data_IF_241187885997
#
_entry.id   IF_241187885997
#
_cell.length_a   1.000
_cell.length_b   1.000
_cell.length_c   1.000
_cell.angle_alpha   90.00
_cell.angle_beta   90.00
_cell.angle_gamma   90.00
#
_symmetry.space_group_name_H-M   'P 1'
#
loop_
_entity.id
_entity.type
_entity.pdbx_description
1 polymer ?
#
# COMPACT_ATOMS: atom_id res chain seq x y z
N UNK A 1 -18.12 61.27 7.33
CA UNK A 1 -17.36 61.62 7.68
C UNK A 1 -15.65 60.96 7.54
N UNK A 2 -15.15 61.06 6.40
CA UNK A 2 -14.29 62.76 5.91
C UNK A 2 -12.83 62.70 7.75
N UNK A 3 -11.73 62.67 6.92
CA UNK A 3 -10.94 62.98 5.47
C UNK A 3 -9.32 61.89 5.58
N UNK A 4 -9.18 61.77 4.07
CA UNK A 4 -7.79 61.33 3.61
C UNK A 4 -7.09 62.80 3.42
N UNK A 5 -5.88 63.14 3.00
CA UNK A 5 -5.70 62.78 1.82
C UNK A 5 -3.95 62.12 1.61
N UNK A 6 -3.58 61.92 0.47
CA UNK A 6 -2.06 62.10 0.06
C UNK A 6 -0.61 61.43 0.63
N UNK A 7 0.05 60.94 0.04
CA UNK A 7 0.37 60.32 -1.38
C UNK A 7 1.42 59.45 -1.62
N UNK A 8 2.21 58.95 -2.52
CA UNK A 8 2.28 59.23 -3.78
C UNK A 8 2.54 57.91 -4.99
N UNK A 9 2.50 58.00 -6.38
CA UNK A 9 3.05 56.60 -6.91
C UNK A 9 3.56 57.42 -8.20
N UNK A 10 5.19 56.95 -8.72
CA UNK A 10 5.91 57.12 -9.88
C UNK A 10 6.40 55.99 -10.40
N UNK A 11 6.38 55.04 -11.92
CA UNK A 11 6.82 54.79 -12.28
C UNK A 11 8.03 55.27 -13.54
N UNK A 12 9.04 54.42 -13.85
CA UNK A 12 10.16 55.12 -14.71
C UNK A 12 10.86 54.08 -15.71
N UNK A 13 11.54 54.28 -16.39
CA UNK A 13 11.62 52.89 -17.67
C UNK A 13 13.27 52.96 -17.88
N UNK A 14 13.35 51.73 -17.89
CA UNK A 14 14.78 51.67 -18.97
C UNK A 14 15.61 51.99 -20.06
N UNK A 15 16.60 51.40 -20.47
CA UNK A 15 17.54 51.95 -21.73
C UNK A 15 18.89 51.08 -21.95
N UNK A 16 19.12 50.08 -22.97
CA UNK A 16 20.20 49.77 -23.36
C UNK A 16 20.23 49.49 -24.74
N UNK A 17 21.17 49.89 -25.45
CA UNK A 17 21.69 50.16 -26.78
C UNK A 17 21.51 49.34 -27.86
N UNK A 18 21.92 49.87 -28.88
CA UNK A 18 21.87 48.95 -30.51
C UNK A 18 22.72 48.83 -31.56
N UNK A 19 22.25 47.78 -32.40
CA UNK A 19 22.86 47.29 -33.49
C UNK A 19 22.89 45.74 -33.50
N UNK A 20 22.77 45.21 -35.17
CA UNK A 20 22.79 45.80 -36.08
C UNK A 20 22.88 45.15 -37.36
N UNK A 21 22.25 44.94 -38.48
CA UNK A 21 22.86 44.34 -39.77
C UNK A 21 21.65 42.69 -39.70
N UNK A 22 21.65 42.26 -40.51
CA UNK A 22 20.86 42.85 -41.66
C UNK A 22 20.43 41.26 -42.88
N UNK A 23 18.95 40.68 -43.50
CA UNK A 23 18.99 40.35 -44.81
C UNK A 23 19.37 38.80 -44.36
N UNK A 24 18.37 38.07 -45.11
CA UNK A 24 17.54 37.78 -46.38
C UNK A 24 16.46 36.91 -46.45
N UNK A 25 15.29 36.96 -47.33
CA UNK A 25 14.90 35.72 -48.01
C UNK A 25 13.83 34.99 -47.12
N UNK A 26 12.54 35.00 -47.57
CA UNK A 26 11.56 34.98 -48.93
C UNK A 26 11.56 33.14 -48.57
N UNK A 27 10.07 32.92 -47.87
CA UNK A 27 8.73 32.86 -48.11
C UNK A 27 8.68 31.80 -49.36
N UNK A 28 6.86 31.42 -49.05
CA UNK A 28 6.34 29.89 -49.51
C UNK A 28 6.40 28.56 -48.93
N UNK A 29 5.56 28.28 -48.74
CA UNK A 29 4.00 28.08 -48.99
C UNK A 29 3.20 26.85 -49.54
N UNK A 30 2.59 26.06 -48.63
CA UNK A 30 1.17 25.39 -48.93
C UNK A 30 1.24 23.87 -49.36
N UNK A 31 1.23 23.01 -49.28
CA UNK A 31 0.02 22.21 -49.41
C UNK A 31 0.08 20.69 -48.55
N UNK A 32 -0.86 20.10 -47.86
CA UNK A 32 -1.03 18.53 -48.07
C UNK A 32 -0.74 17.59 -49.09
N UNK A 33 -0.64 16.49 -48.13
CA UNK A 33 -1.20 14.96 -48.72
C UNK A 33 -1.40 13.92 -47.72
N UNK A 34 -2.35 12.90 -47.75
CA UNK A 34 -2.12 11.85 -46.40
C UNK A 34 -1.60 11.02 -47.36
N UNK A 35 -1.07 9.80 -46.27
CA UNK A 35 -0.47 8.78 -46.49
C UNK A 35 -0.02 7.46 -45.18
N UNK A 36 -0.98 6.64 -45.26
CA UNK A 36 -1.44 5.54 -43.97
C UNK A 36 0.59 4.32 -44.44
N UNK A 37 0.38 4.02 -43.41
CA UNK A 37 0.94 3.03 -43.04
C UNK A 37 0.65 1.55 -42.37
N UNK A 38 0.72 0.11 -43.23
CA UNK A 38 -0.40 -0.84 -43.17
C UNK A 38 0.17 -1.89 -41.76
N UNK A 39 -0.88 -2.30 -41.35
CA UNK A 39 -0.50 -2.94 -39.96
C UNK A 39 0.26 -4.65 -40.56
N UNK A 40 0.75 -4.93 -39.79
CA UNK A 40 1.42 -6.29 -39.57
C UNK A 40 0.65 -6.73 -38.53
N UNK A 41 0.35 -7.89 -39.00
CA UNK A 41 -0.42 -9.10 -38.20
C UNK A 41 0.75 -9.77 -37.53
N UNK A 42 0.32 -10.46 -36.23
CA UNK A 42 1.35 -11.38 -35.27
C UNK A 42 1.64 -12.58 -36.29
N UNK A 43 2.76 -13.45 -35.78
CA UNK A 43 3.14 -14.25 -36.34
C UNK A 43 2.51 -15.84 -35.09
N UNK A 44 2.05 -17.11 -35.58
CA UNK A 44 1.90 -17.75 -34.44
C UNK A 44 3.16 -18.11 -33.48
N UNK A 45 3.35 -17.99 -32.11
CA UNK A 45 4.46 -18.07 -31.58
C UNK A 45 4.69 -17.36 -30.50
N UNK A 46 4.39 -15.95 -30.12
CA UNK A 46 4.38 -15.40 -29.17
C UNK A 46 3.30 -15.21 -27.80
N UNK A 47 4.30 -15.69 -26.57
CA UNK A 47 3.82 -16.18 -25.76
C UNK A 47 2.41 -15.49 -25.18
N UNK A 48 1.19 -16.10 -24.70
CA UNK A 48 0.07 -15.37 -24.28
C UNK A 48 0.36 -14.20 -23.24
N UNK A 49 -0.51 -12.98 -23.18
CA UNK A 49 -0.35 -12.21 -22.49
C UNK A 49 -0.79 -12.60 -21.09
N UNK A 50 -0.09 -12.66 -19.55
CA UNK A 50 -0.52 -12.99 -18.61
C UNK A 50 -1.39 -11.86 -18.05
N UNK A 51 -2.45 -11.84 -17.57
CA UNK A 51 -2.76 -11.08 -16.53
C UNK A 51 -2.72 -10.87 -15.17
N UNK A 52 -2.02 -10.23 -14.64
CA UNK A 52 -2.08 -10.50 -12.97
C UNK A 52 -2.63 -9.23 -12.34
N UNK A 53 -3.87 -9.97 -12.01
CA UNK A 53 -5.17 -8.88 -11.65
C UNK A 53 -4.26 -8.98 -9.84
N UNK A 54 -4.46 -7.89 -9.08
CA UNK A 54 -4.84 -7.62 -7.71
C UNK A 54 -6.35 -7.28 -7.90
N UNK A 55 -7.09 -8.20 -6.41
CA UNK A 55 -8.41 -8.08 -6.01
C UNK A 55 -8.41 -6.40 -5.96
N UNK A 56 -9.50 -6.27 -6.54
CA UNK A 56 -10.05 -4.82 -6.55
C UNK A 56 -11.22 -4.98 -6.85
N UNK A 57 -12.49 -4.78 -6.35
CA UNK A 57 -13.74 -4.17 -7.03
C UNK A 57 -14.12 -3.36 -8.39
N UNK A 58 -14.11 -4.14 -9.37
CA UNK A 58 -14.47 -3.04 -10.50
C UNK A 58 -15.65 -2.36 -10.42
N UNK A 59 -16.15 -1.47 -10.61
CA UNK A 59 -17.20 -0.69 -10.46
C UNK A 59 -17.44 -0.23 -12.08
N UNK A 60 -18.65 -0.24 -13.22
CA UNK A 60 -18.24 -0.29 -14.34
C UNK A 60 -19.24 1.02 -14.36
N UNK A 61 -18.78 1.87 -15.21
CA UNK A 61 -18.89 3.29 -15.47
C UNK A 61 -20.11 3.42 -16.29
N UNK A 62 -21.28 4.25 -15.55
CA UNK A 62 -22.63 4.14 -16.61
C UNK A 62 -22.17 5.30 -17.49
N UNK A 63 -22.73 4.86 -18.82
CA UNK A 63 -22.25 5.43 -20.02
C UNK A 63 -23.19 6.54 -20.13
N UNK A 64 -23.00 8.28 -20.03
CA UNK A 64 -23.68 9.18 -20.49
C UNK A 64 -22.78 10.41 -21.03
N UNK A 65 -22.89 10.84 -22.34
CA UNK A 65 -22.32 11.94 -22.47
C UNK A 65 -20.54 12.75 -22.83
N UNK A 66 -20.48 12.30 -24.08
CA UNK A 66 -18.91 12.88 -24.43
C UNK A 66 -18.91 14.19 -23.37
N UNK A 67 -17.75 14.17 -23.40
CA UNK A 67 -16.42 15.53 -22.68
C UNK A 67 -15.80 15.11 -22.07
N UNK A 68 -14.15 15.58 -22.28
CA UNK A 68 -12.96 14.93 -22.49
C UNK A 68 -12.65 14.95 -20.18
N UNK A 69 -12.65 14.28 -20.05
CA UNK A 69 -11.59 14.43 -18.47
C UNK A 69 -10.69 13.25 -18.30
N UNK A 70 -9.32 13.31 -17.70
CA UNK A 70 -8.52 11.92 -18.04
C UNK A 70 -8.86 10.92 -16.92
N UNK A 71 -7.93 9.80 -16.92
CA UNK A 71 -8.24 8.51 -16.44
C UNK A 71 -7.80 8.31 -15.22
N UNK A 72 -8.82 8.41 -13.78
CA UNK A 72 -8.42 8.95 -12.45
C UNK A 72 -8.60 7.14 -11.89
N UNK A 73 -7.36 6.71 -11.59
CA UNK A 73 -7.19 5.45 -11.08
C UNK A 73 -7.82 5.13 -9.67
N UNK A 74 -8.62 4.37 -9.64
CA UNK A 74 -9.28 4.17 -7.98
C UNK A 74 -8.74 2.50 -7.33
N UNK A 75 -7.45 2.82 -7.10
CA UNK A 75 -6.71 1.58 -6.43
C UNK A 75 -7.43 1.02 -5.20
N UNK A 76 -7.73 -0.22 -4.61
CA UNK A 76 -8.11 -0.94 -3.22
C UNK A 76 -6.26 -0.56 -2.85
N UNK A 77 -6.41 -0.88 -0.76
CA UNK A 77 -4.69 -0.41 -0.36
C UNK A 77 -4.88 -2.28 -0.21
N UNK A 78 -3.35 -1.93 -0.21
CA UNK A 78 -2.25 -2.46 0.87
C UNK A 78 -2.07 -4.64 1.04
N UNK A 79 -1.75 -4.74 -0.28
CA UNK A 79 -0.81 -6.24 0.05
C UNK A 79 0.51 -5.42 -0.22
N UNK A 80 1.05 -6.55 -0.02
CA UNK A 80 2.72 -6.44 -0.14
C UNK A 80 3.36 -7.97 0.05
N UNK A 81 3.97 -8.17 -0.63
CA UNK A 81 4.84 -9.92 -1.15
C UNK A 81 5.73 -9.51 -1.82
N UNK A 82 6.77 -10.52 -1.72
CA UNK A 82 8.38 -10.63 -2.47
C UNK A 82 7.99 -10.67 -4.08
N UNK A 83 8.74 -10.64 -4.59
CA UNK A 83 8.19 -10.68 -6.30
C UNK A 83 8.15 -9.50 -7.29
N UNK A 84 9.17 -8.99 -7.89
CA UNK A 84 8.87 -8.25 -9.11
C UNK A 84 8.17 -9.02 -10.60
N UNK A 85 7.01 -8.64 -11.01
CA UNK A 85 6.34 -10.03 -11.62
C UNK A 85 7.18 -9.80 -13.16
N UNK A 86 8.29 -8.85 -13.33
CA UNK A 86 9.51 -9.35 -14.69
C UNK A 86 11.06 -9.80 -14.51
N UNK A 87 11.68 -9.93 -12.77
CA UNK A 87 12.97 -10.27 -12.52
C UNK A 87 12.84 -12.01 -12.35
N UNK A 88 12.37 -12.50 -13.38
CA UNK A 88 11.85 -13.83 -12.80
C UNK A 88 10.66 -14.13 -13.44
N UNK A 89 11.71 -14.53 -15.23
CA UNK A 89 10.92 -15.70 -15.85
C UNK A 89 10.67 -16.84 -14.72
N UNK A 90 9.52 -17.59 -14.03
CA UNK A 90 9.34 -18.56 -13.25
C UNK A 90 9.89 -19.62 -14.27
N UNK A 91 10.94 -20.41 -13.88
CA UNK A 91 11.42 -21.38 -14.02
C UNK A 91 10.44 -22.33 -14.15
N UNK A 92 9.76 -22.96 -15.66
CA UNK A 92 8.50 -23.52 -15.88
C UNK A 92 8.35 -24.49 -15.05
N UNK A 93 7.39 -25.29 -14.13
CA UNK A 93 7.50 -26.00 -13.09
C UNK A 93 8.16 -27.45 -13.53
N UNK A 94 9.26 -27.48 -12.79
CA UNK A 94 10.03 -29.28 -13.18
C UNK A 94 8.70 -30.55 -12.89
N UNK A 95 7.42 -30.43 -13.33
CA UNK A 95 6.18 -31.64 -13.10
C UNK A 95 5.48 -31.48 -14.44
N UNK A 96 4.84 -31.72 -14.71
CA UNK A 96 3.86 -32.24 -15.45
C UNK A 96 2.77 -31.06 -16.31
N UNK A 97 3.94 -30.56 -16.95
CA UNK A 97 2.87 -29.31 -17.74
C UNK A 97 2.16 -27.88 -16.91
N UNK A 98 2.24 -26.67 -17.89
CA UNK A 98 0.93 -26.27 -17.30
C UNK A 98 -0.40 -26.47 -17.81
N UNK A 99 -0.64 -27.06 -17.27
CA UNK A 99 -2.06 -27.07 -17.19
C UNK A 99 -2.99 -26.02 -17.25
N UNK A 100 -3.80 -25.87 -18.23
CA UNK A 100 -5.03 -24.80 -18.43
C UNK A 100 -5.51 -24.21 -17.47
N UNK A 101 -5.78 -23.58 -16.50
CA UNK A 101 -5.81 -23.62 -15.21
C UNK A 101 -5.76 -21.90 -14.89
N UNK A 102 -6.95 -21.59 -13.72
CA UNK A 102 -7.20 -20.36 -12.94
C UNK A 102 -5.98 -20.61 -11.85
N UNK A 103 -4.73 -20.30 -11.33
CA UNK A 103 -4.06 -19.60 -10.64
C UNK A 103 -4.19 -18.81 -9.28
N UNK A 104 -4.36 -19.37 -8.21
CA UNK A 104 -4.56 -18.44 -7.29
C UNK A 104 -3.55 -18.81 -6.59
N UNK A 105 -3.01 -17.71 -6.17
CA UNK A 105 -1.46 -17.83 -5.03
C UNK A 105 -2.04 -17.23 -3.56
N UNK A 106 -2.19 -18.73 -3.10
CA UNK A 106 -2.31 -19.15 -1.64
C UNK A 106 -1.08 -19.11 -0.68
N UNK A 107 -0.54 -18.58 -0.12
CA UNK A 107 0.23 -18.45 1.26
C UNK A 107 0.70 -19.27 1.96
N UNK A 108 1.74 -20.24 2.01
CA UNK A 108 2.17 -21.14 3.27
C UNK A 108 2.86 -20.22 4.08
N UNK A 109 2.39 -19.27 4.49
CA UNK A 109 3.15 -18.17 5.64
C UNK A 109 4.23 -19.59 6.62
N UNK A 110 5.34 -18.71 6.42
CA UNK A 110 6.43 -19.41 7.46
C UNK A 110 6.24 -19.20 8.71
N UNK A 111 5.39 -18.22 8.72
CA UNK A 111 5.44 -18.33 10.35
C UNK A 111 3.99 -18.80 10.78
N UNK A 112 3.26 -19.41 9.71
CA UNK A 112 1.74 -20.04 10.12
C UNK A 112 0.70 -18.66 10.60
N UNK A 113 0.28 -18.39 9.78
CA UNK A 113 -0.93 -17.81 10.72
C UNK A 113 -2.08 -18.87 11.26
N UNK A 114 -1.55 -18.67 12.68
CA UNK A 114 -2.26 -19.12 13.59
C UNK A 114 -3.72 -19.41 13.38
N UNK A 115 -4.32 -20.85 13.69
CA UNK A 115 -5.56 -21.70 14.11
C UNK A 115 -6.59 -20.34 14.28
N UNK A 116 -6.71 -19.72 15.02
CA UNK A 116 -7.05 -17.99 15.44
C UNK A 116 -6.91 -16.92 13.96
N UNK A 117 -5.68 -16.89 13.46
CA UNK A 117 -5.82 -15.42 12.51
C UNK A 117 -5.92 -16.08 11.44
N UNK A 118 -6.31 -17.49 10.75
CA UNK A 118 -6.75 -17.85 9.68
C UNK A 118 -8.04 -17.49 8.89
N UNK A 119 -8.94 -17.63 10.42
CA UNK A 119 -10.26 -17.01 10.50
C UNK A 119 -10.42 -15.89 9.76
N UNK A 120 -9.49 -14.88 9.57
CA UNK A 120 -9.75 -13.51 9.00
C UNK A 120 -8.76 -13.41 7.23
N UNK A 121 -9.21 -14.69 7.07
CA UNK A 121 -9.04 -14.61 5.46
C UNK A 121 -9.60 -15.91 4.74
N UNK A 122 -9.56 -15.69 3.76
CA UNK A 122 -10.39 -17.08 2.79
C UNK A 122 -9.35 -18.31 3.12
N UNK A 123 -9.91 -19.15 3.42
CA UNK A 123 -8.82 -20.46 3.34
C UNK A 123 -9.35 -21.50 2.72
N UNK A 124 -7.99 -21.82 2.23
CA UNK A 124 -7.74 -23.14 1.08
C UNK A 124 -7.52 -24.16 1.28
N UNK A 125 -8.51 -25.39 0.84
CA UNK A 125 -8.21 -26.98 1.05
C UNK A 125 -8.16 -27.31 -0.58
N UNK A 126 -6.54 -27.46 -0.52
CA UNK A 126 -6.04 -28.06 -1.80
C UNK A 126 -5.48 -29.59 -1.60
N UNK A 127 -5.80 -30.29 -3.06
CA UNK A 127 -4.86 -31.38 -3.05
C UNK A 127 -3.42 -31.68 -3.02
N UNK A 128 -2.98 -32.45 -2.01
CA UNK A 128 -1.64 -32.48 -1.91
C UNK A 128 -0.30 -32.87 -3.04
N UNK A 129 -0.80 -33.56 -3.78
CA UNK A 129 -0.02 -33.94 -5.65
C UNK A 129 -0.53 -33.28 -6.29
N UNK A 130 -1.80 -32.59 -6.13
CA UNK A 130 -1.22 -31.52 -7.54
C UNK A 130 -1.88 -30.33 -7.48
N UNK A 131 -1.72 -29.68 -6.51
CA UNK A 131 -2.11 -28.70 -5.67
C UNK A 131 -3.21 -27.71 -6.24
N UNK A 132 -4.54 -28.77 -6.65
CA UNK A 132 -5.80 -28.31 -6.85
C UNK A 132 -6.70 -27.78 -5.74
N UNK A 133 -7.05 -26.64 -6.03
CA UNK A 133 -7.77 -26.10 -4.75
C UNK A 133 -9.24 -26.96 -4.64
N UNK A 134 -9.40 -27.93 -3.87
CA UNK A 134 -10.34 -28.93 -3.79
C UNK A 134 -11.48 -27.72 -2.82
N UNK A 135 -11.56 -27.03 -2.29
CA UNK A 135 -12.65 -26.34 -1.35
C UNK A 135 -12.14 -24.53 -0.64
N UNK A 136 -12.38 -23.32 -1.22
CA UNK A 136 -12.08 -22.63 -0.71
C UNK A 136 -13.23 -22.20 0.28
N UNK A 137 -13.09 -21.51 1.21
CA UNK A 137 -14.21 -20.71 2.08
C UNK A 137 -13.96 -19.28 2.84
N UNK A 138 -14.65 -18.31 2.32
CA UNK A 138 -14.00 -16.82 2.91
C UNK A 138 -14.42 -16.63 3.66
N UNK A 139 -13.58 -16.51 4.97
CA UNK A 139 -13.62 -16.24 6.04
C UNK A 139 -14.54 -17.10 7.22
N UNK A 140 -14.22 -18.16 7.45
CA UNK A 140 -14.80 -19.52 8.01
C UNK A 140 -15.00 -18.57 9.28
N UNK A 141 -16.20 -19.02 9.69
CA UNK A 141 -16.29 -18.88 11.77
C UNK A 141 -15.99 -20.46 12.26
N UNK A 142 -15.50 -21.43 11.58
CA UNK A 142 -14.31 -22.35 12.40
C UNK A 142 -12.78 -22.08 11.37
N UNK A 143 -12.15 -22.92 12.04
CA UNK A 143 -10.71 -23.37 11.40
C UNK A 143 -11.04 -24.43 10.30
N UNK A 144 -10.71 -24.79 9.44
CA UNK A 144 -10.75 -25.00 8.15
C UNK A 144 -9.03 -25.30 7.59
N UNK A 145 -8.38 -24.41 7.45
CA UNK A 145 -7.37 -24.76 6.82
C UNK A 145 -6.21 -23.51 7.26
N UNK A 146 -4.77 -23.92 7.36
CA UNK A 146 -3.53 -22.90 7.31
C UNK A 146 -3.28 -21.89 5.93
N UNK A 147 -3.39 -22.97 4.78
CA UNK A 147 -3.37 -22.51 3.74
C UNK A 147 -4.48 -21.19 3.87
N UNK A 148 -3.97 -19.72 3.97
CA UNK A 148 -4.46 -18.70 3.25
C UNK A 148 -4.63 -17.95 2.04
N UNK A 149 -5.58 -17.49 1.38
CA UNK A 149 -5.80 -16.85 -0.18
C UNK A 149 -4.98 -15.23 0.73
N UNK A 150 -3.97 -14.68 -0.09
CA UNK A 150 -3.41 -13.86 0.14
C UNK A 150 -3.25 -12.24 -1.34
N UNK A 151 -4.93 -12.87 -1.91
CA UNK A 151 -5.29 -11.74 -3.07
C UNK A 151 -4.43 -11.49 -4.43
N UNK A 152 -3.77 -12.59 -4.54
CA UNK A 152 -2.97 -12.03 -5.75
C UNK A 152 -3.04 -13.58 -6.56
N UNK A 153 -3.41 -13.31 -8.01
CA UNK A 153 -4.18 -14.08 -8.81
C UNK A 153 -3.12 -14.38 -10.19
N UNK A 154 -3.43 -15.48 -10.78
CA UNK A 154 -2.31 -15.84 -11.89
C UNK A 154 -3.25 -16.04 -13.05
N UNK A 155 -4.18 -15.62 -13.67
CA UNK A 155 -5.18 -15.73 -14.95
C UNK A 155 -4.49 -15.89 -16.39
N UNK A 156 -4.97 -17.12 -16.77
CA UNK A 156 -5.12 -17.42 -18.68
C UNK A 156 -6.57 -16.53 -19.09
N UNK A 157 -6.42 -16.22 -19.96
CA UNK A 157 -7.59 -15.35 -20.39
C UNK A 157 -9.12 -15.94 -19.91
N UNK A 158 -9.43 -17.29 -20.35
CA UNK A 158 -10.46 -18.22 -19.98
C UNK A 158 -11.04 -17.77 -18.45
N UNK A 159 -10.24 -16.90 -17.54
CA UNK A 159 -11.50 -16.18 -16.07
C UNK A 159 -12.45 -15.47 -16.74
N UNK A 160 -12.42 -14.62 -18.00
CA UNK A 160 -13.41 -14.14 -18.23
C UNK A 160 -14.47 -14.62 -18.86
N UNK A 161 -14.43 -15.75 -18.97
CA UNK A 161 -15.71 -16.70 -19.35
C UNK A 161 -16.32 -17.19 -18.05
N UNK A 162 -15.76 -17.36 -17.32
CA UNK A 162 -16.38 -17.40 -15.54
C UNK A 162 -16.70 -16.50 -15.14
N UNK A 163 -16.17 -15.45 -15.07
CA UNK A 163 -16.57 -14.15 -15.09
C UNK A 163 -18.07 -13.72 -15.39
N UNK A 164 -18.08 -14.06 -16.80
CA UNK A 164 -19.51 -14.03 -17.98
C UNK A 164 -20.05 -14.43 -17.66
N UNK A 165 -19.74 -16.13 -16.88
CA UNK A 165 -21.43 -16.82 -16.74
C UNK A 165 -21.65 -16.34 -15.14
N UNK A 166 -20.65 -16.45 -14.28
CA UNK A 166 -21.57 -15.57 -13.14
C UNK A 166 -21.97 -14.31 -13.16
N UNK A 167 -22.03 -13.35 -14.35
CA UNK A 167 -22.40 -12.47 -14.36
C UNK A 167 -23.74 -12.59 -14.67
N UNK A 168 -24.49 -13.66 -15.75
CA UNK A 168 -25.43 -13.65 -16.16
C UNK A 168 -25.79 -14.61 -15.52
N UNK A 169 -25.43 -15.39 -14.28
CA UNK A 169 -26.40 -16.33 -13.44
C UNK A 169 -27.15 -14.71 -12.62
N UNK A 170 -26.30 -13.59 -11.77
CA UNK A 170 -26.58 -12.87 -11.16
C UNK A 170 -27.56 -11.84 -11.79
N UNK A 171 -27.33 -11.63 -13.32
CA UNK A 171 -28.78 -10.96 -13.74
C UNK A 171 -29.97 -12.14 -13.74
N UNK A 172 -29.81 -13.30 -14.26
CA UNK A 172 -30.78 -13.80 -14.28
C UNK A 172 -31.51 -14.23 -13.22
N UNK A 173 -31.00 -14.10 -11.67
CA UNK A 173 -31.14 -14.51 -10.22
C UNK A 173 -32.50 -12.99 -9.98
N UNK A 174 -31.61 -11.99 -10.59
CA UNK A 174 -32.30 -10.36 -9.88
C UNK A 174 -33.84 -10.07 -11.35
N UNK A 175 -33.96 -11.20 -12.35
CA UNK A 175 -34.91 -11.35 -12.96
C UNK A 175 -36.16 -12.16 -12.29
N UNK A 176 -35.89 -13.20 -11.73
CA UNK A 176 -36.39 -14.56 -11.18
C UNK A 176 -36.95 -14.31 -9.86
N UNK A 177 -36.22 -13.55 -9.22
CA UNK A 177 -36.72 -12.97 -7.46
C UNK A 177 -36.60 -11.40 -7.57
N UNK A 178 -37.28 -10.27 -8.21
CA UNK A 178 -37.15 -9.50 -7.70
C UNK A 178 -37.60 -8.51 -6.72
N UNK A 179 -38.73 -9.07 -5.97
CA UNK A 179 -38.37 -8.72 -4.29
C UNK A 179 -37.61 -8.99 -3.64
N UNK A 180 -36.65 -10.22 -3.78
CA UNK A 180 -35.74 -10.52 -2.80
C UNK A 180 -34.66 -9.21 -2.77
N UNK A 181 -35.06 -8.57 -3.44
CA UNK A 181 -33.80 -6.94 -4.04
C UNK A 181 -34.18 -5.88 -3.02
N UNK A 182 -35.20 -5.87 -2.52
CA UNK A 182 -35.84 -4.94 -1.57
C UNK A 182 -35.27 -4.67 0.22
N UNK A 183 -35.81 -5.77 0.45
CA UNK A 183 -35.40 -6.08 2.15
C UNK A 183 -33.62 -5.75 2.71
N UNK A 184 -32.83 -5.33 1.36
CA UNK A 184 -31.40 -5.15 1.58
C UNK A 184 -31.26 -4.17 0.75
N UNK A 185 -30.83 -2.85 1.18
CA UNK A 185 -30.45 -1.59 0.45
C UNK A 185 -29.30 -1.83 -0.49
N UNK A 186 -28.64 -3.54 -0.83
CA UNK A 186 -27.65 -4.08 -1.57
C UNK A 186 -28.17 -4.74 -2.56
N UNK A 187 -29.40 -5.20 -3.05
CA UNK A 187 -29.85 -5.99 -3.33
C UNK A 187 -29.43 -5.43 -5.26
N UNK A 188 -29.71 -4.24 -5.80
CA UNK A 188 -29.07 -4.17 -7.09
C UNK A 188 -27.27 -4.02 -7.01
N UNK A 189 -26.66 -4.16 -6.08
CA UNK A 189 -25.16 -3.97 -6.03
C UNK A 189 -25.17 -5.74 -6.44
N UNK A 190 -25.39 -6.97 -6.09
CA UNK A 190 -25.41 -7.90 -6.27
C UNK A 190 -25.51 -7.99 -8.00
N UNK A 191 -26.48 -7.52 -8.63
CA UNK A 191 -26.22 -8.08 -10.16
C UNK A 191 -24.97 -7.09 -10.97
N UNK A 192 -24.37 -6.09 -10.27
CA UNK A 192 -23.74 -5.36 -11.27
C UNK A 192 -22.28 -5.62 -10.39
N UNK A 193 -21.91 -6.19 -9.62
CA UNK A 193 -20.48 -6.53 -8.66
C UNK A 193 -20.31 -8.06 -8.41
N UNK A 194 -19.42 -8.68 -9.02
CA UNK A 194 -18.85 -9.72 -8.96
C UNK A 194 -17.60 -9.85 -7.86
N UNK A 195 -17.84 -10.58 -7.21
CA UNK A 195 -16.42 -11.29 -5.87
C UNK A 195 -15.88 -12.32 -6.53
N UNK A 196 -14.86 -12.03 -6.61
CA UNK A 196 -13.64 -12.89 -7.39
C UNK A 196 -13.82 -14.38 -6.02
N UNK A 197 -13.68 -14.14 -4.86
CA UNK A 197 -13.34 -15.05 -3.99
C UNK A 197 -14.78 -16.04 -3.41
N UNK A 198 -15.73 -14.71 -3.75
CA UNK A 198 -17.07 -15.78 -2.86
C UNK A 198 -17.80 -16.17 -4.21
N UNK A 199 -17.87 -15.64 -5.30
CA UNK A 199 -18.79 -15.96 -6.51
C UNK A 199 -18.04 -16.53 -7.89
N UNK A 200 -16.27 -16.46 -8.39
CA UNK A 200 -15.93 -17.15 -8.85
C UNK A 200 -15.08 -18.68 -8.55
N UNK A 201 -14.67 -18.33 -7.56
CA UNK A 201 -13.66 -19.56 -6.88
C UNK A 201 -14.26 -20.78 -5.96
N UNK A 202 -15.48 -19.49 -5.05
CA UNK A 202 -16.76 -21.10 -4.72
C UNK A 202 -16.92 -22.37 -6.16
N UNK A 203 -16.80 -21.33 -7.16
CA UNK A 203 -17.57 -22.18 -7.90
C UNK A 203 -16.14 -23.11 -8.62
N UNK A 204 -15.39 -22.68 -8.82
CA UNK A 204 -14.15 -23.48 -9.65
C UNK A 204 -13.39 -24.27 -8.15
N UNK A 205 -13.60 -24.21 -7.52
CA UNK A 205 -13.23 -25.33 -6.78
C UNK A 205 -13.60 -26.89 -6.66
N UNK A 206 -12.92 -27.73 -6.72
CA UNK A 206 -12.62 -28.87 -7.08
C UNK A 206 -13.35 -29.60 -8.86
N UNK A 207 -13.13 -28.29 -9.77
CA UNK A 207 -13.20 -28.23 -11.09
C UNK A 207 -12.14 -28.93 -11.98
N UNK A 208 -10.87 -28.92 -11.01
CA UNK A 208 -10.15 -29.17 -11.86
C UNK A 208 -9.24 -27.86 -12.97
N UNK A 209 -10.15 -26.94 -11.90
CA UNK A 209 -9.74 -25.47 -12.88
C UNK A 209 -8.90 -24.23 -12.24
N UNK A 210 -8.78 -24.63 -10.78
CA UNK A 210 -8.42 -23.77 -9.77
C UNK A 210 -7.53 -24.77 -8.72
N UNK A 211 -6.17 -23.38 -8.91
CA UNK A 211 -4.83 -24.53 -8.54
C UNK A 211 -4.24 -23.70 -7.31
N UNK A 212 -3.26 -24.01 -6.32
CA UNK A 212 -2.47 -22.86 -5.48
C UNK A 212 -1.50 -23.32 -5.60
N UNK A 213 -0.79 -21.94 -5.62
CA UNK A 213 0.66 -21.83 -5.44
C UNK A 213 0.66 -21.32 -4.17
N UNK A 214 1.65 -21.84 -3.12
CA UNK A 214 1.98 -21.57 -2.19
C UNK A 214 3.92 -21.02 -2.23
N UNK A 215 3.95 -20.47 -1.18
CA UNK A 215 5.08 -19.49 -1.17
C UNK A 215 5.65 -19.38 0.19
N UNK A 216 6.89 -20.14 -0.01
CA UNK A 216 7.98 -19.80 1.93
C UNK A 216 8.18 -18.15 1.80
N UNK A 217 7.82 -17.51 1.07
CA UNK A 217 8.00 -15.98 1.58
C UNK A 217 6.68 -15.41 2.53
N UNK A 218 7.60 -14.28 3.24
CA UNK A 218 6.94 -13.77 4.14
C UNK A 218 5.44 -13.11 3.21
N UNK A 219 4.86 -13.12 4.02
CA UNK A 219 3.10 -11.82 3.54
C UNK A 219 2.69 -11.48 4.48
N UNK A 220 2.34 -9.98 4.30
CA UNK A 220 1.63 -9.46 5.51
C UNK A 220 0.28 -8.67 4.77
N UNK A 221 -0.99 -8.56 5.03
CA UNK A 221 -2.30 -7.19 4.75
C UNK A 221 -1.43 -6.27 5.40
N UNK A 222 -1.98 -5.12 4.88
CA UNK A 222 -1.85 -3.73 5.45
C UNK A 222 -3.01 -3.54 5.87
N UNK A 223 -3.78 -3.28 6.79
CA UNK A 223 -5.42 -3.55 7.26
C UNK A 223 -5.36 -1.64 7.91
N UNK A 224 -4.53 -2.05 9.10
CA UNK A 224 -4.10 -0.79 10.13
C UNK A 224 -3.18 0.07 9.69
N UNK A 225 -2.76 0.97 10.21
CA UNK A 225 -1.32 1.60 10.36
C UNK A 225 -0.44 1.05 11.27
N UNK A 226 -0.59 0.33 12.40
CA UNK A 226 0.34 -0.71 13.11
C UNK A 226 1.18 -1.74 12.06
N UNK A 227 0.08 -2.41 11.53
CA UNK A 227 0.62 -3.56 10.20
C UNK A 227 1.52 -3.13 9.23
N UNK A 228 1.67 -1.30 9.25
CA UNK A 228 2.84 -0.99 7.96
C UNK A 228 3.90 -1.06 9.07
N UNK A 229 4.13 -0.81 10.77
CA UNK A 229 5.20 -0.95 11.02
C UNK A 229 5.87 -2.55 11.07
N UNK A 230 4.68 -3.75 11.11
CA UNK A 230 5.04 -4.98 11.16
C UNK A 230 5.16 -5.61 10.15
N UNK A 231 4.66 -4.73 9.13
CA UNK A 231 5.46 -5.36 7.09
C UNK A 231 6.67 -4.55 7.09
N UNK A 232 6.41 -3.20 7.15
CA UNK A 232 8.40 -2.86 7.53
C UNK A 232 9.09 -3.50 8.35
N UNK A 233 8.96 -4.09 9.65
CA UNK A 233 10.11 -5.22 9.81
C UNK A 233 9.79 -6.68 9.19
N UNK A 234 9.14 -6.81 8.31
CA UNK A 234 9.55 -7.85 7.56
C UNK A 234 10.42 -7.47 6.47
N UNK A 235 10.57 -6.43 5.51
CA UNK A 235 11.04 -6.49 4.46
C UNK A 235 12.24 -6.00 4.97
N UNK A 236 12.86 -5.24 6.34
CA UNK A 236 13.84 -5.14 6.96
C UNK A 236 14.68 -6.10 7.48
N UNK A 237 14.35 -7.38 7.61
CA UNK A 237 14.86 -8.91 8.29
C UNK A 237 14.60 -9.82 7.05
N UNK A 238 13.92 -9.26 5.73
CA UNK A 238 14.25 -9.92 4.70
C UNK A 238 15.34 -9.20 3.84
N UNK A 239 15.90 -8.00 3.84
CA UNK A 239 17.18 -7.28 3.20
C UNK A 239 18.24 -7.90 4.28
N UNK A 240 18.07 -8.09 5.40
CA UNK A 240 19.40 -8.67 6.36
C UNK A 240 19.77 -10.03 5.98
N UNK A 241 19.15 -10.72 4.51
CA UNK A 241 19.57 -11.56 4.61
C UNK A 241 19.51 -11.77 2.97
N UNK A 242 18.87 -11.14 1.98
CA UNK A 242 19.07 -10.98 0.71
C UNK A 242 19.57 -9.84 0.06
N UNK A 243 19.89 -8.51 0.68
CA UNK A 243 20.17 -7.35 0.35
C UNK A 243 21.15 -6.47 1.94
N UNK A 244 22.18 -7.18 2.66
CA UNK A 244 22.46 -6.37 3.63
C UNK A 244 23.19 -5.20 3.29
N UNK A 245 23.44 -4.69 2.35
CA UNK A 245 23.78 -3.63 1.43
C UNK A 245 23.15 -2.62 1.59
N UNK A 246 21.87 -2.90 1.86
CA UNK A 246 20.79 -1.88 2.26
C UNK A 246 20.05 -1.22 3.48
N UNK A 247 21.00 -2.13 3.97
CA UNK A 247 20.95 -1.79 5.68
C UNK A 247 22.51 -1.17 6.39
N UNK A 248 21.54 -0.24 7.27
CA UNK A 248 23.12 0.89 7.79
C UNK A 248 23.43 -0.19 8.74
N UNK A 249 24.76 0.03 8.89
CA UNK A 249 26.15 -0.82 10.04
C UNK A 249 27.08 0.16 10.59
N UNK A 250 26.89 -0.18 11.70
CA UNK A 250 27.65 0.70 12.63
C UNK A 250 29.06 1.12 12.18
N UNK A 251 29.43 2.20 12.10
CA UNK A 251 30.56 2.89 11.88
C UNK A 251 30.92 3.55 12.72
N UNK A 252 32.96 4.38 12.88
CA UNK A 252 33.24 5.24 13.86
C UNK A 252 32.84 6.65 13.35
N UNK A 253 32.73 7.24 14.40
CA UNK A 253 32.09 8.59 14.04
C UNK A 253 30.33 8.62 13.47
N UNK A 254 30.10 7.18 13.15
CA UNK A 254 28.41 7.37 12.87
C UNK A 254 27.25 7.16 14.28
N UNK A 255 26.25 7.01 13.73
CA UNK A 255 25.41 6.76 14.56
C UNK A 255 24.90 5.38 15.53
N UNK A 256 25.06 4.94 16.45
CA UNK A 256 24.78 3.89 17.03
C UNK A 256 23.62 2.81 16.35
N UNK A 257 23.52 1.97 15.83
CA UNK A 257 22.81 1.04 14.65
C UNK A 257 22.58 -0.31 16.05
N UNK A 258 21.25 -0.43 16.00
CA UNK A 258 20.92 -2.02 16.47
C UNK A 258 19.67 -2.99 15.54
N UNK A 259 19.79 -3.71 15.14
CA UNK A 259 19.39 -4.80 14.48
C UNK A 259 19.37 -3.86 12.87
N UNK A 260 17.93 -4.50 12.36
CA UNK A 260 17.94 -4.10 11.06
C UNK A 260 17.45 -2.55 10.92
N UNK A 261 17.98 -1.81 10.24
CA UNK A 261 17.81 -0.29 9.79
C UNK A 261 17.98 0.18 8.77
N UNK A 262 17.01 0.78 8.44
CA UNK A 262 17.51 1.58 6.76
C UNK A 262 17.47 2.74 6.62
N UNK A 263 18.52 3.15 6.41
CA UNK A 263 19.04 5.15 6.45
C UNK A 263 19.02 5.46 4.87
N UNK A 264 18.33 6.59 4.17
CA UNK A 264 18.35 6.86 3.36
C UNK A 264 19.76 7.39 2.64
N UNK A 265 20.34 7.32 2.03
CA UNK A 265 21.55 8.43 1.98
C UNK A 265 21.56 9.68 2.17
N UNK A 266 20.77 10.12 2.09
CA UNK A 266 20.68 11.78 2.00
C UNK A 266 20.14 12.63 3.13
N UNK A 267 19.72 11.07 4.40
CA UNK A 267 19.42 11.76 6.06
C UNK A 267 20.60 12.20 6.47
N UNK A 268 20.47 13.25 7.16
CA UNK A 268 21.53 13.28 8.19
C UNK A 268 21.35 13.16 9.61
N UNK A 269 22.34 12.45 10.15
CA UNK A 269 22.08 11.84 11.76
C UNK A 269 23.67 12.23 12.27
N UNK A 270 22.80 12.45 13.91
CA UNK A 270 24.28 13.24 14.74
C UNK A 270 24.67 11.36 14.89
N UNK A 271 25.98 11.77 15.65
CA UNK A 271 27.00 10.52 15.60
C UNK A 271 26.00 10.00 17.07
N UNK A 272 25.53 10.88 17.93
CA UNK A 272 25.27 10.55 19.23
C UNK A 272 24.06 9.90 19.19
N UNK A 273 23.23 10.01 17.94
CA UNK A 273 21.40 9.05 18.06
C UNK A 273 21.59 7.69 17.97
N UNK A 274 20.27 7.11 18.78
CA UNK A 274 20.72 5.53 18.71
C UNK A 274 19.33 5.08 17.77
N UNK A 275 19.21 4.15 16.91
CA UNK A 275 18.13 3.80 15.68
C UNK A 275 18.13 2.13 16.34
N UNK A 276 17.01 1.45 15.88
CA UNK A 276 16.75 0.17 16.01
C UNK A 276 16.06 -0.53 16.90
N UNK A 277 15.63 -1.79 16.68
CA UNK A 277 16.02 -2.41 15.97
C UNK A 277 14.25 -1.56 15.22
N UNK A 278 14.21 -2.53 13.49
CA UNK A 278 12.94 -2.33 12.37
C UNK A 278 12.93 -0.79 12.64
N UNK A 279 14.14 -0.17 12.55
CA UNK A 279 13.28 1.71 12.08
C UNK A 279 13.91 1.75 10.27
N UNK A 280 13.28 2.75 9.96
CA UNK A 280 13.54 3.06 8.43
C UNK A 280 13.45 4.63 8.39
N UNK A 281 14.54 5.58 7.95
CA UNK A 281 14.64 6.82 7.79
C UNK A 281 14.61 6.51 6.23
N UNK A 282 13.32 8.13 5.87
CA UNK A 282 13.27 8.39 4.66
C UNK A 282 14.59 9.56 4.10
N UNK A 283 14.17 9.79 2.87
CA UNK A 283 14.92 11.33 2.08
C UNK A 283 14.96 12.47 2.97
N UNK A 284 15.83 12.77 3.07
CA UNK A 284 16.27 14.56 3.55
C UNK A 284 15.93 14.50 4.77
N UNK A 285 15.66 13.37 6.08
CA UNK A 285 15.52 13.51 7.33
C UNK A 285 16.35 14.03 8.05
N UNK A 286 16.19 14.85 9.27
CA UNK A 286 17.42 15.01 10.17
C UNK A 286 17.25 14.65 11.19
N UNK A 287 17.59 14.00 11.62
CA UNK A 287 18.37 13.20 13.49
C UNK A 287 18.94 13.67 14.19
N UNK A 288 18.48 14.93 15.52
CA UNK A 288 19.62 15.49 16.34
C UNK A 288 20.14 14.63 17.40
N UNK A 289 20.89 15.01 17.80
CA UNK A 289 21.90 14.61 18.59
C UNK A 289 21.21 13.94 19.95
N UNK A 290 21.01 13.09 20.53
CA UNK A 290 20.67 11.50 21.78
C UNK A 290 19.55 11.53 21.28
N UNK A 291 19.03 11.44 20.06
CA UNK A 291 17.62 11.34 19.42
C UNK A 291 17.93 9.25 19.86
N UNK A 292 16.76 8.77 19.99
CA UNK A 292 15.96 7.40 20.11
C UNK A 292 14.72 7.01 19.15
N UNK A 293 15.43 6.17 18.06
CA UNK A 293 14.07 5.93 17.44
C UNK A 293 14.32 4.23 17.42
N UNK A 294 12.62 3.20 17.41
CA UNK A 294 12.94 1.95 17.36
C UNK A 294 11.66 1.30 16.65
N UNK A 295 11.18 0.83 16.17
CA UNK A 295 10.13 -0.13 15.67
C UNK A 295 9.31 1.31 15.32
N UNK A 296 10.12 1.81 14.23
CA UNK A 296 9.27 3.36 13.73
C UNK A 296 9.40 3.58 12.52
N UNK A 297 8.81 4.53 11.48
CA UNK A 297 8.67 5.01 10.20
C UNK A 297 9.22 6.31 10.26
N UNK A 298 9.94 6.84 9.45
CA UNK A 298 10.30 8.18 9.54
C UNK A 298 10.02 8.56 7.97
N UNK A 299 9.28 8.80 7.36
CA UNK A 299 9.04 9.80 6.56
C UNK A 299 9.90 10.72 5.54
N UNK A 300 9.53 11.03 4.55
CA UNK A 300 10.62 12.25 4.23
C UNK A 300 10.84 13.75 4.76
N UNK A 301 11.83 14.13 4.35
CA UNK A 301 11.91 15.39 5.10
C UNK A 301 11.65 16.13 6.45
N UNK A 302 11.17 14.75 7.40
CA UNK A 302 11.17 14.82 9.12
C UNK A 302 12.14 15.49 9.61
N UNK A 303 11.53 16.23 10.58
CA UNK A 303 12.87 16.41 11.35
C UNK A 303 12.96 16.39 12.83
N UNK A 304 13.88 14.99 13.63
CA UNK A 304 13.90 14.96 14.68
C UNK A 304 14.93 15.66 15.58
N UNK A 305 14.16 16.98 16.27
CA UNK A 305 15.50 17.42 16.94
C UNK A 305 15.75 16.45 18.47
N UNK A 306 17.00 17.27 19.17
CA UNK A 306 17.79 16.52 19.97
C UNK A 306 16.92 16.37 21.12
N UNK A 307 17.70 14.96 21.48
CA UNK A 307 17.15 13.98 23.03
C UNK A 307 15.72 13.45 22.65
N UNK A 308 15.42 13.85 21.30
CA UNK A 308 13.72 13.11 21.60
C UNK A 308 13.54 11.72 20.87
N UNK A 309 12.65 11.01 21.39
CA UNK A 309 12.65 9.18 21.81
C UNK A 309 11.28 9.36 20.69
N UNK A 310 11.35 8.43 19.99
CA UNK A 310 10.32 8.00 18.73
C UNK A 310 10.40 6.28 18.76
N UNK A 311 9.17 6.41 19.37
CA UNK A 311 8.89 4.49 19.32
C UNK A 311 7.44 4.24 18.98
N UNK A 312 7.61 3.25 17.94
CA UNK A 312 6.13 1.99 17.78
C UNK A 312 5.44 3.41 16.77
N UNK A 313 5.89 4.11 16.08
CA UNK A 313 5.45 5.43 15.28
C UNK A 313 6.10 5.62 14.11
N UNK A 314 4.99 6.05 13.48
CA UNK A 314 5.06 5.98 11.71
C UNK A 314 4.85 8.01 12.19
N UNK A 315 6.06 8.81 11.80
CA UNK A 315 6.38 10.10 11.41
C UNK A 315 5.96 10.64 10.20
N UNK A 316 5.15 11.40 9.87
CA UNK A 316 4.83 11.95 8.84
C UNK A 316 5.57 13.04 7.82
N UNK A 317 5.24 12.78 6.70
CA UNK A 317 6.49 13.36 5.58
C UNK A 317 6.05 15.19 6.41
N UNK A 318 7.48 16.11 5.99
CA UNK A 318 7.79 17.42 6.60
C UNK A 318 7.38 17.62 7.91
N UNK A 319 7.24 16.62 8.83
CA UNK A 319 6.67 16.14 10.14
C UNK A 319 8.06 16.83 10.91
N UNK A 320 7.85 17.97 12.25
CA UNK A 320 9.11 18.24 13.36
C UNK A 320 8.61 17.98 14.65
N UNK A 321 9.94 17.17 14.75
CA UNK A 321 9.08 16.35 16.32
C UNK A 321 10.17 17.28 17.19
N UNK A 322 10.06 18.50 18.25
CA UNK A 322 10.72 19.20 19.33
C UNK A 322 11.67 18.31 20.48
N UNK A 323 12.52 19.35 20.79
CA UNK A 323 13.66 19.02 21.69
C UNK A 323 12.83 17.87 22.52
N UNK A 324 13.48 17.39 23.74
CA UNK A 324 12.95 16.51 24.31
C UNK A 324 11.66 16.21 24.42
N UNK A 325 11.15 15.80 23.11
CA UNK A 325 9.19 15.42 23.00
C UNK A 325 9.75 13.81 23.00
N UNK A 326 8.67 12.95 23.62
CA UNK A 326 8.68 12.17 23.07
C UNK A 326 7.24 11.23 22.69
N UNK A 327 7.56 10.86 21.73
CA UNK A 327 6.55 10.03 20.67
C UNK A 327 6.22 8.30 20.67
N UNK A 328 5.23 8.15 21.29
CA UNK A 328 5.43 6.87 21.49
C UNK A 328 3.86 5.77 21.44
N UNK A 329 4.15 4.67 20.65
CA UNK A 329 2.93 3.68 20.56
C UNK A 329 2.93 2.83 21.47
N UNK A 330 1.92 2.10 21.09
CA UNK A 330 1.82 0.60 21.93
C UNK A 330 2.42 -0.46 20.66
N UNK A 331 2.86 -0.84 20.73
CA UNK A 331 2.86 -2.38 19.88
C UNK A 331 1.83 -2.99 19.14
N UNK A 332 1.93 -3.18 18.20
CA UNK A 332 0.40 -3.60 17.14
C UNK A 332 0.86 -4.91 16.83
N UNK A 333 1.80 -5.69 16.68
CA UNK A 333 2.26 -6.88 15.84
C UNK A 333 1.59 -7.81 16.86
N UNK A 334 0.98 -9.03 15.33
CA UNK A 334 0.81 -10.02 15.29
C UNK A 334 1.27 -11.13 16.29
N UNK A 335 2.01 -10.69 16.89
CA UNK A 335 3.28 -12.00 18.07
C UNK A 335 2.36 -12.23 19.04
N UNK A 336 2.39 -13.93 18.53
CA UNK A 336 1.56 -14.72 19.63
C UNK A 336 2.20 -14.95 21.44
N UNK A 337 3.94 -14.68 20.85
CA UNK A 337 4.32 -14.42 22.54
C UNK A 337 4.60 -13.34 23.35
N UNK A 338 3.77 -12.22 22.54
CA UNK A 338 3.49 -10.95 23.22
C UNK A 338 2.46 -10.53 24.13
N UNK A 339 2.57 -10.73 25.28
CA UNK A 339 0.93 -10.78 25.99
C UNK A 339 0.31 -8.97 25.80
N UNK A 340 0.85 -8.66 25.21
CA UNK A 340 0.15 -7.44 24.97
C UNK A 340 -0.14 -7.18 23.38
N UNK A 341 -0.09 -8.27 22.70
CA UNK A 341 -0.12 -7.84 21.28
C UNK A 341 -1.49 -7.65 20.60
N UNK A 342 -2.01 -6.47 19.88
CA UNK A 342 -3.34 -6.37 19.53
C UNK A 342 -3.31 -7.36 18.43
N UNK A 343 -4.49 -8.11 18.21
CA UNK A 343 -4.36 -8.98 16.69
C UNK A 343 -5.36 -8.75 15.68
N UNK A 344 -5.58 -6.93 15.86
CA UNK A 344 -6.30 -5.70 14.72
C UNK A 344 -7.69 -6.99 14.80
N UNK A 345 -8.85 -6.32 15.50
CA UNK A 345 -10.10 -6.13 15.61
C UNK A 345 -11.12 -5.35 16.56
N UNK A 346 -10.14 -5.13 17.71
CA UNK A 346 -11.09 -4.08 18.24
C UNK A 346 -11.41 -2.78 17.87
N UNK A 347 -13.02 -2.12 18.51
CA UNK A 347 -12.94 -0.80 18.07
C UNK A 347 -12.22 0.08 17.96
N UNK A 348 -11.65 0.87 16.90
CA UNK A 348 -10.83 1.96 17.07
C UNK A 348 -10.84 3.08 18.54
N UNK A 349 -12.37 2.94 18.64
CA UNK A 349 -12.61 3.77 19.69
C UNK A 349 -12.90 2.48 20.93
N UNK A 350 -12.87 3.24 22.50
CA UNK A 350 -13.15 2.44 23.97
C UNK A 350 -13.34 3.15 24.53
N UNK A 351 -14.69 3.98 24.93
CA UNK A 351 -15.20 4.59 25.80
C UNK A 351 -14.84 5.99 25.52
N UNK A 352 -15.38 6.10 24.52
CA UNK A 352 -15.01 7.74 23.70
C UNK A 352 -13.24 8.08 23.23
N UNK A 353 -12.35 7.35 23.65
CA UNK A 353 -11.32 7.32 23.34
C UNK A 353 -10.18 6.62 22.03
N UNK A 354 -8.90 6.86 21.81
CA UNK A 354 -8.82 6.15 21.18
C UNK A 354 -8.15 4.73 21.92
N UNK A 355 -8.16 2.97 20.99
CA UNK A 355 -7.70 2.25 21.50
C UNK A 355 -6.50 2.04 21.82
N UNK A 356 -5.63 2.21 22.60
CA UNK A 356 -4.14 1.90 22.61
C UNK A 356 -3.65 1.11 21.62
N UNK A 357 -2.87 1.80 20.38
CA UNK A 357 -2.00 1.66 19.01
C UNK A 357 -0.58 2.26 18.87
N UNK A 358 -0.52 1.81 17.73
CA UNK A 358 0.55 2.63 17.19
C UNK A 358 0.62 4.29 17.21
N UNK A 359 1.09 5.19 17.70
CA UNK A 359 1.36 6.60 17.17
C UNK A 359 1.43 6.92 15.61
N UNK A 360 0.40 7.86 14.92
CA UNK A 360 0.58 8.22 13.54
C UNK A 360 0.77 9.63 13.69
N UNK A 361 1.60 10.89 13.32
CA UNK A 361 1.75 11.99 12.61
C UNK A 361 1.72 12.04 11.52
N UNK A 362 0.79 12.88 10.86
CA UNK A 362 0.22 13.18 9.41
C UNK A 362 1.01 13.87 9.19
N UNK A 363 1.36 14.56 7.53
CA UNK A 363 1.98 15.41 6.89
C UNK A 363 2.41 16.62 7.64
N UNK A 364 3.83 17.43 7.44
CA UNK A 364 3.65 18.88 8.23
C UNK A 364 3.07 18.69 9.42
N UNK A 365 3.45 17.93 10.42
CA UNK A 365 3.07 17.96 11.83
C UNK A 365 4.22 18.60 12.86
N UNK A 366 3.80 19.58 13.96
CA UNK A 366 4.66 20.36 14.40
C UNK A 366 4.50 19.84 16.08
N UNK A 367 5.53 18.96 16.66
CA UNK A 367 5.31 19.26 17.94
C UNK A 367 5.91 19.53 18.39
N UNK A 368 5.69 20.25 19.40
CA UNK A 368 7.08 21.00 20.51
C UNK A 368 7.88 20.79 21.49
N UNK A 369 8.40 21.47 22.13
CA UNK A 369 9.99 20.92 22.92
C UNK A 369 9.11 19.93 24.24
N UNK A 370 9.32 19.50 24.60
CA UNK A 370 9.08 18.89 26.38
C UNK A 370 7.53 18.17 26.70
N UNK A 371 6.96 17.81 25.56
CA UNK A 371 5.89 17.32 25.02
C UNK A 371 5.73 15.64 25.16
N UNK A 372 4.68 14.98 25.25
CA UNK A 372 4.88 13.55 25.43
C UNK A 372 3.22 13.68 24.95
N UNK A 373 3.35 12.93 23.48
CA UNK A 373 2.58 12.22 22.68
C UNK A 373 2.17 10.36 22.38
N UNK A 374 1.05 9.97 23.12
CA UNK A 374 1.25 8.69 23.09
C UNK A 374 -0.06 8.08 23.08
N UNK A 375 -0.27 7.10 22.03
CA UNK A 375 -0.96 6.15 21.45
C UNK A 375 -1.86 7.23 20.58
N UNK A 376 -1.63 8.03 20.01
CA UNK A 376 -2.52 9.25 19.24
C UNK A 376 -2.50 9.33 17.73
N UNK A 377 -3.42 9.70 17.54
CA UNK A 377 -3.39 10.19 15.51
C UNK A 377 -3.34 11.60 15.26
N UNK A 378 -2.45 12.17 14.83
CA UNK A 378 -2.43 13.58 14.64
C UNK A 378 -2.45 13.76 13.09
N UNK A 379 -3.85 14.31 12.98
CA UNK A 379 -3.95 14.55 11.52
C UNK A 379 -3.06 15.65 10.56
N UNK A 380 -2.91 15.45 9.25
CA UNK A 380 -2.04 16.96 8.98
C UNK A 380 -2.45 18.13 9.35
N UNK A 381 -1.01 18.68 8.78
CA UNK A 381 -0.41 20.20 9.05
C UNK A 381 -1.15 20.81 10.76
N UNK A 382 -1.02 19.71 11.44
CA UNK A 382 -1.49 20.58 13.30
C UNK A 382 0.04 20.78 13.93
N UNK A 383 -0.30 21.80 15.01
CA UNK A 383 0.92 22.58 15.44
C UNK A 383 0.47 22.36 17.04
N UNK A 384 0.83 21.09 17.59
CA UNK A 384 0.40 20.68 18.87
C UNK A 384 1.09 21.46 19.72
N UNK A 385 0.22 21.75 20.81
CA UNK A 385 0.40 23.29 22.24
C UNK A 385 0.92 22.22 23.50
N UNK A 386 0.53 21.16 23.39
CA UNK A 386 0.93 19.90 24.93
C UNK A 386 0.59 18.58 24.36
N UNK A 387 1.08 18.12 25.91
CA UNK A 387 0.92 16.49 25.49
C UNK A 387 -0.54 15.97 25.28
N UNK A 388 -0.39 14.84 24.24
CA UNK A 388 -1.71 14.15 24.19
C UNK A 388 -1.78 12.92 24.52
N UNK A 389 -2.67 12.00 24.65
CA UNK A 389 -2.94 10.33 24.66
C UNK A 389 -3.92 9.80 24.62
N UNK A 390 -3.84 8.79 23.78
CA UNK A 390 -5.19 7.80 23.30
C UNK A 390 -6.05 8.55 22.44
N UNK A 391 -5.74 9.43 21.69
CA UNK A 391 -6.53 10.62 20.89
C UNK A 391 -6.43 10.75 19.69
N UNK A 392 -7.09 11.21 18.83
CA UNK A 392 -7.21 11.69 17.15
C UNK A 392 -7.26 13.05 17.59
N UNK A 393 -6.57 13.78 17.27
CA UNK A 393 -6.38 15.34 17.07
C UNK A 393 -6.46 15.99 15.46
N UNK A 394 -7.79 16.11 15.59
CA UNK A 394 -8.34 16.66 14.14
C UNK A 394 -7.73 17.82 13.30
#
# INVERSE_FOLDING_TARGET
>A
RVAAPSAEAAAGPGRAGPGGAARSGAERGRHAAEGGHPHRRPAEGDPVPAAVLRGAQAAVPRGRGAHGAAPHRGLRQGARHEGDPADGLLPAPRGPQPLPGVGAAGVQDPHQANRTQALNYGCIVANVDTQEVQHYVEKPSTFVSEIINCGIYLFTPAIFQHIGEVFQRNQQELVLCPYLGEESSNGWQRAEVIRLEQDVFTALAGSGKLYVYKTDGFWSQIKSAGSAIYASRLYLNQYSKSHPERLAQNKPGGPIIQGNVYIHPTASIDSTAVLGPNVSIGEGVTVGAGVRVRESIVLHGASLHDHTCVLNTIVGWDSTIGRWARVEGTPSDPNPNDPYAKIDSETLFRDGRLTPSITILGCSVTIPAEVVILNSIVLPHKELSRSYKNQIIL
#
